data_IF_904125554581
#
_entry.id   IF_904125554581
#
_cell.length_a   1.000
_cell.length_b   1.000
_cell.length_c   1.000
_cell.angle_alpha   90.00
_cell.angle_beta   90.00
_cell.angle_gamma   90.00
#
_symmetry.space_group_name_H-M   'P 1'
#
loop_
_entity.id
_entity.type
_entity.pdbx_description
1 polymer ?
#
# COMPACT_ATOMS: atom_id res chain seq x y z
N UNK A 1 58.23 -9.88 13.66
CA UNK A 1 57.31 -9.18 14.10
C UNK A 1 55.95 -8.47 13.60
N UNK A 2 55.02 -9.65 12.67
CA UNK A 2 53.58 -9.63 12.15
C UNK A 2 52.64 -8.63 13.32
N UNK A 3 52.78 -7.22 13.04
CA UNK A 3 51.71 -6.02 14.21
C UNK A 3 50.57 -7.23 13.78
N UNK A 4 49.48 -7.52 14.21
CA UNK A 4 48.50 -7.51 14.42
C UNK A 4 47.41 -6.35 14.54
N UNK A 5 46.84 -5.87 13.46
CA UNK A 5 46.17 -4.77 14.06
C UNK A 5 44.86 -5.11 14.93
N UNK A 6 44.49 -4.64 15.63
CA UNK A 6 43.93 -4.96 16.77
C UNK A 6 42.55 -4.30 16.03
N UNK A 7 41.76 -4.77 15.66
CA UNK A 7 40.12 -4.53 14.70
C UNK A 7 39.72 -3.62 15.99
N UNK A 8 39.43 -2.21 16.04
CA UNK A 8 38.58 -1.66 16.89
C UNK A 8 37.51 -1.77 17.13
N UNK A 9 36.83 -1.56 18.41
CA UNK A 9 35.56 -2.63 18.82
C UNK A 9 34.22 -1.25 17.50
N UNK A 10 33.70 -1.84 17.05
CA UNK A 10 33.10 -1.40 16.14
C UNK A 10 32.12 -0.14 16.98
N UNK A 11 32.06 0.84 16.65
CA UNK A 11 31.49 2.27 16.74
C UNK A 11 30.24 1.80 17.05
N UNK A 12 29.12 2.77 18.13
CA UNK A 12 28.13 3.04 18.28
C UNK A 12 27.40 3.22 16.62
N UNK A 13 26.28 2.51 16.23
CA UNK A 13 25.70 2.75 14.48
C UNK A 13 25.15 4.14 14.85
N UNK A 14 25.21 4.74 14.15
CA UNK A 14 24.41 6.24 14.05
C UNK A 14 23.60 6.27 13.05
N UNK A 15 22.42 7.10 13.08
CA UNK A 15 21.18 7.21 12.59
C UNK A 15 20.60 9.32 12.02
N UNK A 16 20.64 9.16 11.23
CA UNK A 16 21.05 10.51 10.54
C UNK A 16 19.03 10.52 9.42
N UNK A 17 18.20 11.38 9.54
CA UNK A 17 17.11 11.88 9.22
C UNK A 17 17.12 13.03 8.39
N UNK A 18 17.23 12.44 7.20
CA UNK A 18 17.02 13.32 6.00
C UNK A 18 16.01 14.24 5.67
N UNK A 19 15.45 15.47 5.95
CA UNK A 19 14.47 15.86 6.07
C UNK A 19 13.58 16.11 7.61
N UNK A 20 12.35 17.11 7.46
CA UNK A 20 12.30 18.05 8.36
C UNK A 20 10.90 18.66 8.24
N UNK A 21 10.34 18.12 7.51
CA UNK A 21 8.91 18.45 7.36
C UNK A 21 8.05 17.55 8.22
N UNK A 22 6.50 17.76 8.06
CA UNK A 22 5.64 17.14 8.92
C UNK A 22 5.87 15.95 8.88
N UNK A 23 6.21 14.79 7.99
CA UNK A 23 6.48 13.65 8.13
C UNK A 23 7.71 12.98 9.14
N UNK A 24 8.57 14.32 8.92
CA UNK A 24 10.05 13.92 8.65
C UNK A 24 10.49 14.47 10.36
N UNK A 25 9.52 14.90 11.06
CA UNK A 25 9.27 15.32 12.20
C UNK A 25 8.85 14.42 12.75
N UNK A 26 7.39 14.03 12.96
CA UNK A 26 6.73 12.56 13.15
C UNK A 26 7.63 11.08 13.26
N UNK A 27 8.58 10.64 12.39
CA UNK A 27 9.41 9.74 12.36
C UNK A 27 10.69 10.21 12.91
N UNK A 28 10.85 11.52 13.40
CA UNK A 28 12.22 11.67 14.22
C UNK A 28 11.59 11.28 15.84
N UNK A 29 10.31 11.44 16.04
CA UNK A 29 9.76 11.37 17.08
C UNK A 29 9.51 9.86 18.10
N UNK A 30 9.26 9.18 16.65
CA UNK A 30 9.56 7.26 16.70
C UNK A 30 11.45 6.69 16.86
N UNK A 31 11.73 7.73 15.81
CA UNK A 31 13.00 7.33 16.11
C UNK A 31 13.79 7.20 17.42
N UNK A 32 13.52 9.01 17.56
CA UNK A 32 14.47 9.36 18.72
C UNK A 32 13.66 8.66 20.32
N UNK A 33 12.31 8.48 20.49
CA UNK A 33 12.32 7.43 21.66
C UNK A 33 12.86 5.99 21.29
N UNK A 34 12.91 5.44 20.40
CA UNK A 34 12.82 3.89 20.44
C UNK A 34 14.68 3.78 20.51
N UNK A 35 15.20 4.51 19.91
CA UNK A 35 16.64 4.55 19.66
C UNK A 35 17.25 4.67 21.61
N UNK A 36 16.54 5.29 22.56
CA UNK A 36 16.98 4.99 23.80
C UNK A 36 17.05 3.73 24.05
N UNK A 37 16.35 2.87 23.75
CA UNK A 37 16.36 1.24 24.02
C UNK A 37 17.49 0.69 22.79
N UNK A 38 17.90 0.78 22.61
CA UNK A 38 18.78 0.46 21.45
C UNK A 38 19.98 0.44 21.57
N UNK A 39 20.76 -0.63 22.41
CA UNK A 39 22.29 -0.18 22.85
C UNK A 39 23.47 -0.47 21.92
N UNK A 40 22.72 -0.64 20.91
CA UNK A 40 23.94 -0.60 19.57
C UNK A 40 23.87 0.73 18.76
N UNK A 41 23.16 1.16 19.03
CA UNK A 41 22.66 3.01 18.31
C UNK A 41 23.47 3.93 19.30
N UNK A 42 23.88 4.72 18.67
CA UNK A 42 24.69 6.18 19.44
C UNK A 42 23.27 7.31 19.52
N UNK A 43 22.98 7.71 20.54
CA UNK A 43 21.69 8.13 21.62
C UNK A 43 21.25 9.31 20.57
N UNK A 44 22.13 9.98 19.61
CA UNK A 44 21.71 10.95 19.00
C UNK A 44 21.19 11.01 17.77
N UNK A 45 20.56 11.54 17.27
CA UNK A 45 19.56 11.21 16.18
C UNK A 45 19.88 12.59 15.13
N UNK A 46 20.72 13.13 14.13
CA UNK A 46 20.71 14.22 13.01
C UNK A 46 19.76 14.10 12.58
N UNK A 47 18.95 15.36 12.70
CA UNK A 47 17.99 15.59 11.79
C UNK A 47 18.55 16.99 10.47
N UNK A 48 18.23 16.33 9.04
CA UNK A 48 18.45 17.80 8.35
C UNK A 48 17.64 18.91 8.03
N UNK A 49 17.76 20.23 8.51
CA UNK A 49 16.79 21.14 8.54
C UNK A 49 17.42 22.06 7.88
N UNK A 50 16.79 22.35 6.41
CA UNK A 50 16.56 23.03 5.74
C UNK A 50 16.19 24.54 6.36
N UNK A 51 17.70 25.57 6.26
CA UNK A 51 17.51 26.10 7.54
C UNK A 51 16.65 27.72 7.44
N UNK A 52 15.74 27.88 7.90
CA UNK A 52 14.32 28.88 7.44
C UNK A 52 14.43 29.94 9.02
N UNK A 53 14.29 31.00 8.66
CA UNK A 53 14.38 32.34 9.41
C UNK A 53 12.92 32.62 9.52
N UNK A 54 12.71 32.15 10.96
CA UNK A 54 11.04 32.54 11.42
C UNK A 54 9.99 33.71 11.14
N UNK A 55 9.03 34.00 10.41
CA UNK A 55 8.32 35.13 10.23
C UNK A 55 7.65 35.49 11.74
N UNK A 56 7.57 37.05 11.31
CA UNK A 56 6.50 37.62 11.97
C UNK A 56 5.13 36.84 13.33
N UNK A 57 5.04 36.05 11.83
CA UNK A 57 3.44 35.03 12.63
C UNK A 57 3.82 33.95 13.73
N UNK A 58 5.19 33.81 13.98
CA UNK A 58 5.89 32.68 14.62
C UNK A 58 6.15 33.50 16.11
N UNK A 59 5.73 34.57 16.35
CA UNK A 59 5.56 35.09 17.77
C UNK A 59 6.69 35.93 18.31
N UNK A 60 7.02 34.65 19.60
CA UNK A 60 8.45 34.94 20.26
C UNK A 60 9.90 34.06 19.67
N UNK A 61 9.39 33.10 18.53
CA UNK A 61 10.15 33.02 18.04
C UNK A 61 10.48 33.62 16.56
N UNK A 62 9.49 34.79 16.15
CA UNK A 62 10.01 35.71 14.98
C UNK A 62 11.97 35.98 15.08
N UNK A 63 12.25 35.99 13.98
CA UNK A 63 13.46 36.54 13.90
C UNK A 63 14.85 35.34 13.82
N UNK A 64 14.26 33.84 14.81
CA UNK A 64 14.99 33.01 15.29
C UNK A 64 15.31 32.09 13.70
N UNK A 65 16.11 31.29 13.84
CA UNK A 65 16.38 30.13 12.85
C UNK A 65 15.84 28.89 13.34
N UNK A 66 15.02 28.18 12.19
CA UNK A 66 14.18 27.13 12.66
C UNK A 66 15.01 25.99 13.77
N UNK A 67 16.30 25.68 13.43
CA UNK A 67 17.30 25.04 13.95
C UNK A 67 17.57 25.13 15.37
N UNK A 68 17.72 26.24 15.79
CA UNK A 68 17.65 27.09 16.91
C UNK A 68 16.62 26.67 18.15
N UNK A 69 15.31 26.70 17.03
CA UNK A 69 14.09 26.63 17.80
C UNK A 69 14.49 25.06 18.08
N UNK A 70 14.26 24.70 17.13
CA UNK A 70 14.04 22.97 17.37
C UNK A 70 14.92 22.60 18.60
N UNK A 71 16.04 22.36 18.30
CA UNK A 71 17.21 22.30 19.22
C UNK A 71 17.16 22.68 20.65
N UNK A 72 15.84 24.00 21.18
CA UNK A 72 16.04 24.82 22.23
C UNK A 72 14.73 24.08 22.84
N UNK A 73 13.66 24.37 21.51
CA UNK A 73 12.11 24.26 22.49
C UNK A 73 11.88 22.54 22.34
N UNK A 74 12.41 21.62 21.67
CA UNK A 74 12.16 20.26 21.03
C UNK A 74 10.69 20.09 20.04
N UNK A 75 10.93 21.05 19.37
CA UNK A 75 9.43 21.32 18.79
C UNK A 75 10.01 21.99 17.11
N UNK A 76 8.86 21.42 16.35
CA UNK A 76 9.28 22.04 15.01
C UNK A 76 7.99 22.57 14.69
N UNK A 77 8.21 23.96 15.40
CA UNK A 77 7.08 24.99 15.35
C UNK A 77 6.55 25.16 14.14
N UNK A 78 6.77 24.82 13.38
CA UNK A 78 6.63 24.79 11.33
C UNK A 78 6.08 24.35 10.86
N UNK A 79 6.15 22.99 11.21
CA UNK A 79 5.74 21.57 10.40
C UNK A 79 5.35 20.50 11.57
N UNK A 80 5.34 20.67 12.36
CA UNK A 80 4.74 19.72 13.60
C UNK A 80 4.42 20.12 14.59
N UNK A 81 3.76 21.31 14.50
CA UNK A 81 3.27 22.58 15.73
C UNK A 81 2.35 21.54 17.08
N UNK A 82 2.42 21.83 18.27
CA UNK A 82 2.11 21.24 18.99
C UNK A 82 2.73 19.78 19.93
N UNK A 83 3.51 19.06 18.96
CA UNK A 83 4.27 17.91 19.42
C UNK A 83 5.95 18.21 19.76
N UNK A 84 6.16 18.03 20.89
CA UNK A 84 7.23 17.40 21.48
C UNK A 84 7.97 16.40 21.32
N UNK A 85 9.34 16.52 20.66
CA UNK A 85 10.40 15.99 19.79
C UNK A 85 11.05 14.82 21.34
N UNK A 86 11.97 14.22 21.12
CA UNK A 86 12.95 13.66 21.84
C UNK A 86 14.18 14.28 22.03
N UNK A 87 14.60 14.57 23.29
CA UNK A 87 15.79 15.94 23.49
C UNK A 87 17.06 15.48 22.76
N UNK A 88 17.23 13.89 22.28
CA UNK A 88 18.53 13.01 21.56
C UNK A 88 18.23 13.72 20.10
N UNK A 89 16.70 14.04 19.41
CA UNK A 89 16.94 14.78 18.07
C UNK A 89 17.95 16.29 18.09
N UNK A 90 18.70 16.30 17.08
CA UNK A 90 19.65 17.37 16.69
C UNK A 90 19.15 18.05 15.52
N UNK A 91 18.28 19.19 15.50
CA UNK A 91 18.40 19.53 14.33
C UNK A 91 19.66 20.26 13.96
N UNK A 92 20.47 19.42 12.31
CA UNK A 92 21.64 20.26 11.52
C UNK A 92 21.01 20.70 10.55
N UNK A 93 21.70 22.24 10.52
CA UNK A 93 21.39 23.00 8.96
C UNK A 93 22.12 22.65 7.80
N UNK A 94 23.27 21.81 7.60
CA UNK A 94 24.12 21.47 7.04
C UNK A 94 24.27 19.91 6.79
N UNK A 95 23.42 19.46 5.53
CA UNK A 95 23.03 17.99 4.76
C UNK A 95 24.20 17.47 5.57
N UNK A 96 25.54 17.78 4.90
CA UNK A 96 26.48 16.56 4.85
C UNK A 96 26.73 16.18 6.10
N UNK A 97 26.89 17.69 7.15
CA UNK A 97 26.94 17.33 8.13
C UNK A 97 26.58 17.12 9.29
N UNK A 98 24.95 16.68 8.82
CA UNK A 98 23.88 15.55 9.43
C UNK A 98 24.35 14.19 8.71
N UNK A 99 24.45 13.82 7.49
CA UNK A 99 24.64 12.46 7.10
C UNK A 99 26.13 11.93 7.16
N UNK A 100 27.05 12.43 7.02
CA UNK A 100 28.56 11.89 6.82
C UNK A 100 29.09 10.50 7.72
N UNK A 101 28.53 10.89 8.49
CA UNK A 101 28.87 9.65 10.03
C UNK A 101 27.58 8.70 10.06
N UNK A 102 26.64 8.82 9.72
CA UNK A 102 25.53 8.24 9.80
C UNK A 102 25.70 6.87 8.96
N UNK A 103 25.51 5.64 9.61
CA UNK A 103 24.90 4.33 9.27
C UNK A 103 24.00 3.92 8.92
N UNK A 104 22.69 4.38 9.41
CA UNK A 104 21.34 4.99 8.67
C UNK A 104 20.63 5.94 8.53
N UNK A 105 20.49 6.00 7.22
CA UNK A 105 19.72 7.42 6.24
C UNK A 105 18.73 7.31 6.23
N UNK A 106 17.55 8.02 6.53
CA UNK A 106 16.39 7.71 6.39
C UNK A 106 15.87 9.11 5.79
N UNK A 107 15.74 8.93 4.35
CA UNK A 107 14.98 10.24 3.04
C UNK A 107 13.34 10.33 3.53
N UNK A 108 13.62 11.56 3.91
CA UNK A 108 11.79 12.00 3.99
C UNK A 108 11.77 13.64 3.99
N UNK A 109 12.57 14.05 2.77
CA UNK A 109 11.81 15.00 1.78
C UNK A 109 10.77 15.24 0.65
N UNK A 110 10.24 16.38 0.57
CA UNK A 110 9.37 16.48 -0.68
C UNK A 110 9.84 15.74 -2.03
N UNK A 111 9.73 14.92 -2.79
CA UNK A 111 10.26 14.28 -4.06
C UNK A 111 11.15 15.19 -4.44
N UNK A 112 10.65 16.51 -5.04
CA UNK A 112 11.13 17.33 -6.20
C UNK A 112 12.32 17.82 -5.62
N UNK A 113 13.08 17.45 -4.12
CA UNK A 113 14.05 18.23 -3.15
C UNK A 113 15.16 17.19 -2.97
N UNK A 114 14.89 15.76 -3.76
CA UNK A 114 15.36 14.52 -3.72
C UNK A 114 16.63 14.91 -4.25
N UNK A 115 16.89 15.31 -5.85
CA UNK A 115 17.86 14.67 -6.62
C UNK A 115 19.09 16.14 -5.96
N UNK A 116 18.55 17.31 -6.09
CA UNK A 116 19.53 17.97 -5.48
C UNK A 116 20.28 17.61 -3.86
N UNK A 117 19.64 17.48 -2.83
CA UNK A 117 20.03 16.20 -1.73
C UNK A 117 21.35 15.90 -1.92
N UNK A 118 20.82 14.83 -3.23
CA UNK A 118 21.53 13.49 -3.54
C UNK A 118 22.91 14.51 -4.01
N UNK A 119 23.02 15.14 -5.29
CA UNK A 119 24.36 15.40 -5.70
C UNK A 119 25.13 16.19 -4.30
N UNK A 120 24.52 16.97 -2.80
CA UNK A 120 25.06 17.29 -2.49
C UNK A 120 25.98 16.16 -1.48
N UNK A 121 25.27 14.74 -1.40
CA UNK A 121 25.57 13.68 -0.36
C UNK A 121 26.71 13.48 -1.81
N UNK A 122 26.74 12.53 -2.58
CA UNK A 122 27.62 12.31 -3.00
C UNK A 122 28.95 11.92 -3.08
N UNK A 123 29.65 11.27 -2.41
CA UNK A 123 30.82 10.92 -2.46
C UNK A 123 31.04 11.26 -0.96
N UNK A 124 30.17 11.54 0.10
CA UNK A 124 29.86 12.56 1.32
C UNK A 124 29.68 11.75 2.87
N UNK A 125 28.78 10.61 1.99
CA UNK A 125 28.70 9.21 3.32
C UNK A 125 29.42 8.23 3.35
N UNK A 126 29.01 7.56 4.06
CA UNK A 126 29.54 6.20 4.73
C UNK A 126 29.69 5.46 3.40
N UNK A 127 30.07 4.66 2.88
CA UNK A 127 30.16 3.66 1.85
C UNK A 127 29.41 2.30 2.02
N UNK A 128 29.16 1.94 3.73
CA UNK A 128 28.85 1.45 4.24
C UNK A 128 27.29 1.67 4.99
N UNK A 129 26.96 2.67 4.64
CA UNK A 129 25.31 3.13 4.87
C UNK A 129 24.22 2.71 3.94
N UNK A 130 23.26 2.21 5.00
CA UNK A 130 22.25 1.75 4.41
C UNK A 130 21.21 2.98 5.08
N UNK A 131 20.53 2.72 3.45
CA UNK A 131 19.13 3.74 3.63
C UNK A 131 17.26 3.61 3.41
N UNK A 132 16.60 4.32 4.18
CA UNK A 132 15.32 4.09 3.69
C UNK A 132 14.50 5.45 3.68
N UNK A 133 13.80 5.51 2.49
CA UNK A 133 12.97 6.21 1.59
C UNK A 133 11.58 6.28 2.14
N UNK A 134 11.62 7.43 2.64
CA UNK A 134 9.30 7.46 3.34
C UNK A 134 8.81 8.58 2.22
N UNK A 135 9.77 8.59 1.29
CA UNK A 135 9.29 9.43 -0.12
C UNK A 135 8.24 8.98 -1.27
N UNK A 136 6.86 9.43 -0.73
CA UNK A 136 6.35 9.14 -1.83
C UNK A 136 6.07 10.03 -3.20
N UNK A 137 6.17 9.02 -4.40
CA UNK A 137 6.17 9.82 -5.39
C UNK A 137 6.79 8.50 -6.92
N UNK A 138 7.16 9.27 -7.77
CA UNK A 138 8.38 8.76 -9.06
C UNK A 138 9.16 10.06 -8.93
N UNK A 139 10.51 9.12 -9.82
CA UNK A 139 10.94 10.21 -10.52
C UNK A 139 11.16 10.43 -12.23
N UNK A 140 10.89 11.43 -12.50
CA UNK A 140 10.94 11.70 -14.12
C UNK A 140 11.29 12.98 -14.58
N UNK A 141 12.52 13.27 -14.29
CA UNK A 141 12.72 14.66 -14.69
C UNK A 141 12.56 14.95 -16.17
N UNK A 142 12.84 13.99 -17.10
CA UNK A 142 12.52 14.17 -18.61
C UNK A 142 11.41 13.41 -19.38
N UNK A 143 10.05 13.06 -18.39
CA UNK A 143 8.96 12.94 -18.75
C UNK A 143 8.81 11.63 -19.47
N UNK A 144 9.80 11.21 -20.00
CA UNK A 144 9.86 10.18 -20.39
C UNK A 144 9.95 8.61 -20.06
N UNK A 145 10.83 8.50 -18.99
CA UNK A 145 11.16 7.36 -18.42
C UNK A 145 10.66 7.53 -16.45
N UNK A 146 9.80 6.68 -16.26
CA UNK A 146 9.42 6.60 -14.73
C UNK A 146 10.62 5.92 -13.87
N UNK A 147 11.27 6.47 -12.91
CA UNK A 147 12.05 5.37 -12.09
C UNK A 147 11.55 5.71 -10.13
N UNK A 148 11.97 4.38 -9.99
CA UNK A 148 11.63 4.24 -8.35
C UNK A 148 12.72 5.45 -7.68
N UNK A 149 12.22 6.21 -6.82
CA UNK A 149 13.07 7.01 -5.93
C UNK A 149 14.72 6.53 -5.06
N UNK A 150 13.86 5.20 -4.66
CA UNK A 150 14.50 4.31 -4.60
C UNK A 150 15.93 4.01 -4.70
N UNK A 151 15.44 3.77 -5.89
CA UNK A 151 16.19 3.15 -6.99
C UNK A 151 17.20 4.24 -7.61
N UNK A 152 16.90 5.49 -7.58
CA UNK A 152 17.31 6.67 -8.10
C UNK A 152 18.39 7.07 -6.97
N UNK A 153 18.21 6.63 -5.33
CA UNK A 153 19.02 7.45 -4.52
C UNK A 153 20.05 5.88 -4.18
N UNK A 154 19.97 4.94 -4.62
CA UNK A 154 20.80 2.85 -4.44
C UNK A 154 21.86 3.40 -5.70
N UNK A 155 21.58 4.34 -7.05
CA UNK A 155 22.54 4.97 -8.10
C UNK A 155 23.14 6.08 -7.71
N UNK A 156 22.80 6.64 -7.26
CA UNK A 156 23.72 8.26 -6.64
C UNK A 156 24.52 8.04 -5.71
N UNK A 157 23.74 7.18 -4.58
CA UNK A 157 24.58 6.97 -3.33
C UNK A 157 25.77 6.08 -3.07
N UNK A 158 25.62 4.44 -3.78
CA UNK A 158 25.65 3.22 -4.04
C UNK A 158 25.65 2.87 -2.64
N UNK A 159 24.19 3.05 -1.94
CA UNK A 159 23.70 2.46 -0.96
C UNK A 159 22.72 1.33 -0.86
N UNK A 160 22.34 0.36 -0.40
CA UNK A 160 21.14 -0.34 -0.17
C UNK A 160 20.25 0.37 0.50
N UNK A 161 19.20 0.11 -0.51
CA UNK A 161 17.97 1.08 -0.16
C UNK A 161 16.55 0.24 0.38
N UNK A 162 15.94 0.41 0.91
CA UNK A 162 14.35 0.04 1.48
C UNK A 162 13.55 1.38 1.56
N UNK A 163 12.24 1.32 1.77
CA UNK A 163 11.15 2.00 1.40
C UNK A 163 10.42 1.90 3.00
N UNK A 164 9.77 2.59 3.02
CA UNK A 164 8.47 2.86 4.49
C UNK A 164 7.26 3.98 3.81
N UNK A 165 6.38 2.75 3.53
CA UNK A 165 5.36 2.78 2.68
C UNK A 165 3.82 2.44 3.50
N UNK A 166 2.93 3.64 3.67
CA UNK A 166 1.78 3.04 4.52
C UNK A 166 0.67 3.85 5.15
N UNK A 167 -0.90 3.80 5.26
CA UNK A 167 -1.69 4.87 6.09
C UNK A 167 -1.28 5.23 7.31
N UNK A 168 -0.84 6.03 7.11
CA UNK A 168 0.08 7.02 7.76
C UNK A 168 -0.10 8.75 8.24
N UNK A 169 -0.62 8.61 8.56
CA UNK A 169 -1.33 10.78 8.44
C UNK A 169 -0.09 10.91 9.49
N UNK A 170 0.55 11.71 9.77
CA UNK A 170 1.72 12.19 10.55
C UNK A 170 1.24 13.24 11.61
N UNK A 171 0.30 13.72 11.73
CA UNK A 171 0.22 14.47 12.99
C UNK A 171 -1.05 13.03 13.73
N UNK A 172 -1.26 12.07 12.97
CA UNK A 172 -2.57 10.77 13.73
C UNK A 172 -0.97 10.08 14.68
N UNK A 173 -0.07 9.71 13.62
CA UNK A 173 1.23 9.34 14.25
C UNK A 173 1.95 9.73 15.16
N UNK A 174 2.24 11.51 15.29
CA UNK A 174 2.81 12.34 16.36
C UNK A 174 1.60 12.40 17.56
N UNK A 175 0.41 12.10 17.09
CA UNK A 175 -0.88 12.20 18.80
C UNK A 175 -0.50 10.67 19.20
N UNK A 176 0.18 10.16 18.27
CA UNK A 176 0.38 8.29 19.08
C UNK A 176 -1.43 7.34 18.73
N UNK A 177 -1.61 7.63 17.44
CA UNK A 177 -2.63 6.96 17.28
C UNK A 177 -2.55 5.42 16.79
N UNK A 178 -3.22 5.12 16.55
CA UNK A 178 -2.92 3.64 16.04
C UNK A 178 -2.92 3.09 14.41
N UNK A 179 -1.89 3.00 14.26
CA UNK A 179 -1.88 2.75 12.41
C UNK A 179 -0.65 1.76 12.18
N UNK A 180 -0.92 1.29 11.05
CA UNK A 180 -0.24 0.23 10.33
C UNK A 180 0.71 0.60 9.26
N UNK A 181 2.02 0.61 8.97
CA UNK A 181 2.73 0.48 8.06
C UNK A 181 3.32 -0.48 7.64
N UNK A 182 4.11 -0.19 6.49
CA UNK A 182 4.73 -1.85 5.69
C UNK A 182 6.23 -1.10 5.51
N UNK A 183 7.25 -1.87 5.52
CA UNK A 183 8.51 -1.80 5.38
C UNK A 183 8.81 -2.46 4.41
N UNK A 184 9.40 -2.31 3.39
CA UNK A 184 9.92 -3.46 1.96
C UNK A 184 11.42 -3.21 2.31
N UNK A 185 12.01 -4.06 2.14
CA UNK A 185 13.69 -4.10 2.07
C UNK A 185 14.04 -5.58 1.39
N UNK A 186 14.67 -5.95 0.31
CA UNK A 186 15.34 -7.04 0.03
C UNK A 186 16.31 -7.44 0.68
N UNK A 187 16.97 -7.12 1.33
CA UNK A 187 17.51 -7.99 2.89
C UNK A 187 16.32 -7.18 4.07
N UNK A 188 15.95 -8.80 4.40
CA UNK A 188 15.41 -8.45 5.59
C UNK A 188 15.69 -8.21 6.89
N UNK A 189 16.63 -8.94 7.21
CA UNK A 189 17.48 -7.92 8.16
C UNK A 189 17.78 -6.79 8.52
N UNK A 190 17.98 -5.99 7.29
CA UNK A 190 18.01 -4.18 7.03
C UNK A 190 16.73 -4.16 7.51
N UNK A 191 15.40 -4.73 6.84
CA UNK A 191 14.52 -4.11 7.26
C UNK A 191 13.55 -4.30 8.51
N UNK A 192 14.49 -5.47 9.26
CA UNK A 192 14.08 -5.31 10.77
C UNK A 192 14.95 -4.57 11.80
N UNK A 193 15.64 -4.14 11.18
CA UNK A 193 16.86 -2.88 11.99
C UNK A 193 16.07 -1.56 12.19
N UNK A 194 15.74 -0.90 10.76
CA UNK A 194 14.40 -0.16 10.35
C UNK A 194 13.13 -0.25 11.64
N UNK A 195 12.56 -1.65 11.08
CA UNK A 195 11.46 -1.76 12.29
C UNK A 195 11.85 -1.69 13.74
N UNK A 196 12.82 -2.31 14.21
CA UNK A 196 13.49 -1.54 15.69
C UNK A 196 13.05 -0.45 15.99
N UNK A 197 13.90 0.70 14.65
CA UNK A 197 13.83 2.13 15.20
C UNK A 197 12.61 2.56 15.12
N UNK A 198 11.54 2.34 14.32
CA UNK A 198 10.54 2.73 14.32
C UNK A 198 9.14 2.16 14.82
N UNK A 199 9.07 1.16 15.23
CA UNK A 199 7.93 0.15 15.96
C UNK A 199 7.55 0.81 17.07
N UNK A 200 6.20 0.88 17.14
CA UNK A 200 5.39 1.37 18.70
C UNK A 200 4.46 0.18 18.86
N UNK A 201 3.66 0.69 19.85
CA UNK A 201 2.79 -0.10 19.77
C UNK A 201 1.65 0.50 19.05
N UNK A 202 2.03 1.85 18.78
CA UNK A 202 0.41 2.15 17.77
C UNK A 202 0.73 2.39 16.61
N UNK A 203 2.17 2.06 16.35
CA UNK A 203 2.61 2.48 14.82
C UNK A 203 3.29 0.80 14.31
N UNK A 204 2.45 -0.42 14.39
CA UNK A 204 2.81 -1.29 13.58
C UNK A 204 3.28 -1.60 12.26
N UNK A 205 4.43 -2.34 12.12
CA UNK A 205 4.87 -2.68 11.12
C UNK A 205 5.13 -3.53 10.86
N UNK A 206 4.98 -4.40 9.42
CA UNK A 206 5.32 -5.77 8.48
C UNK A 206 6.34 -5.12 7.72
N UNK A 207 6.66 -6.13 7.84
CA UNK A 207 8.27 -5.85 6.98
C UNK A 207 8.36 -7.04 5.92
N UNK A 208 8.40 -7.16 4.49
CA UNK A 208 8.14 -7.56 3.66
C UNK A 208 9.44 -7.54 2.58
N UNK A 209 10.41 -8.13 1.35
CA UNK A 209 11.05 -7.80 0.34
C UNK A 209 10.91 -7.24 -0.79
N UNK A 210 9.61 -6.60 -0.86
CA UNK A 210 9.33 -6.28 -2.06
C UNK A 210 8.87 -4.67 -2.47
N UNK A 211 10.28 -4.24 -2.63
CA UNK A 211 10.56 -2.74 -2.44
C UNK A 211 9.92 -1.94 -3.61
N UNK A 212 9.75 -2.74 -4.64
CA UNK A 212 9.11 -1.82 -5.72
C UNK A 212 7.77 -2.16 -5.81
N UNK A 213 6.95 -2.95 -5.37
CA UNK A 213 5.24 -2.33 -5.32
C UNK A 213 5.26 -1.98 -4.51
N UNK A 214 5.63 -1.73 -3.29
CA UNK A 214 5.55 -0.99 -2.24
C UNK A 214 5.63 0.39 -2.06
N UNK A 215 6.48 0.79 -2.85
CA UNK A 215 6.90 2.04 -3.47
C UNK A 215 6.20 2.72 -4.58
N UNK A 216 6.13 2.16 -5.59
CA UNK A 216 4.54 2.14 -6.41
C UNK A 216 3.72 2.48 -5.70
N UNK A 217 2.76 1.89 -5.07
CA UNK A 217 1.32 1.86 -3.94
C UNK A 217 1.41 3.18 -3.58
N UNK A 218 2.81 3.67 -2.93
CA UNK A 218 2.58 5.07 -2.06
C UNK A 218 2.67 6.48 -3.23
N UNK A 219 3.33 5.95 -4.48
CA UNK A 219 3.27 6.69 -5.27
C UNK A 219 1.98 6.91 -6.14
N UNK A 220 1.03 5.67 -6.69
CA UNK A 220 0.18 5.94 -7.34
C UNK A 220 -1.20 6.34 -7.10
N UNK A 221 -1.41 5.59 -5.62
CA UNK A 221 -2.71 5.92 -4.85
C UNK A 221 -3.26 7.41 -4.92
N UNK A 222 -2.22 8.48 -5.37
CA UNK A 222 -2.47 9.80 -5.03
C UNK A 222 -3.49 10.33 -5.90
N UNK A 223 -3.19 9.30 -7.68
CA UNK A 223 -3.88 9.46 -8.66
C UNK A 223 -5.65 9.45 -7.96
N UNK A 224 -5.49 7.57 -7.55
CA UNK A 224 -6.84 7.29 -7.01
C UNK A 224 -7.31 8.58 -6.30
N UNK A 225 -7.21 8.79 -5.27
CA UNK A 225 -7.48 9.85 -4.16
C UNK A 225 -8.06 10.55 -4.57
N UNK A 226 -7.29 11.15 -5.92
CA UNK A 226 -7.82 12.39 -6.41
C UNK A 226 -9.12 12.01 -7.43
N UNK A 227 -9.40 11.01 -7.99
CA UNK A 227 -10.68 10.85 -8.99
C UNK A 227 -11.52 10.37 -7.87
N UNK A 228 -11.23 10.02 -6.68
CA UNK A 228 -12.63 9.82 -5.49
C UNK A 228 -12.78 11.09 -5.11
N UNK A 229 -12.00 12.26 -4.83
CA UNK A 229 -12.06 12.95 -4.64
C UNK A 229 -12.68 13.91 -6.27
N UNK A 230 -12.86 13.96 -7.39
CA UNK A 230 -13.76 14.25 -8.38
C UNK A 230 -14.78 14.10 -8.08
N UNK A 231 -15.23 12.48 -7.73
CA UNK A 231 -16.73 12.02 -7.52
C UNK A 231 -16.97 12.33 -6.66
N UNK A 232 -16.47 12.54 -5.70
CA UNK A 232 -17.08 13.36 -4.36
C UNK A 232 -17.90 14.88 -4.44
N UNK A 233 -16.96 15.36 -5.58
CA UNK A 233 -17.58 17.56 -6.09
C UNK A 233 -18.40 17.19 -7.03
N UNK A 234 -19.12 16.20 -8.07
CA UNK A 234 -19.14 15.88 -9.03
C UNK A 234 -20.84 15.27 -8.67
N UNK A 235 -20.40 13.97 -7.68
CA UNK A 235 -21.78 13.61 -7.22
C UNK A 235 -22.17 13.16 -5.92
N UNK A 236 -21.72 14.42 -4.95
CA UNK A 236 -21.47 13.91 -3.72
C UNK A 236 -21.04 12.60 -3.53
N UNK A 237 -20.85 12.20 -1.79
CA UNK A 237 -20.20 11.23 -1.43
C UNK A 237 -21.07 9.69 -1.84
N UNK A 238 -21.26 9.11 -3.27
CA UNK A 238 -21.73 8.21 -2.91
C UNK A 238 -20.75 6.87 -3.01
N UNK A 239 -21.33 5.96 -1.86
CA UNK A 239 -20.19 4.98 -1.65
C UNK A 239 -20.09 4.05 -2.81
N UNK A 240 -20.99 3.51 -3.61
CA UNK A 240 -20.49 2.75 -4.42
C UNK A 240 -19.55 3.24 -5.40
N UNK A 241 -19.76 4.42 -6.07
CA UNK A 241 -19.31 4.84 -6.85
C UNK A 241 -17.99 5.25 -6.70
N UNK A 242 -17.39 5.53 -5.16
CA UNK A 242 -16.32 5.71 -5.10
C UNK A 242 -15.60 4.30 -4.76
N UNK A 243 -16.63 3.51 -4.24
CA UNK A 243 -16.02 2.03 -3.87
C UNK A 243 -15.50 1.17 -5.47
N UNK A 244 -15.92 1.59 -6.48
CA UNK A 244 -15.76 1.44 -7.73
C UNK A 244 -14.49 1.93 -8.50
N UNK A 245 -14.37 3.19 -8.24
CA UNK A 245 -13.19 3.74 -8.02
C UNK A 245 -11.86 3.76 -7.58
N UNK A 246 -12.16 3.04 -6.32
CA UNK A 246 -10.94 2.63 -5.45
C UNK A 246 -10.57 0.78 -5.90
N UNK A 247 -11.66 0.22 -6.40
CA UNK A 247 -11.43 -1.05 -6.64
C UNK A 247 -10.42 -0.79 -8.23
N UNK A 248 -11.22 -0.35 -9.15
CA UNK A 248 -10.60 -0.10 -10.28
C UNK A 248 -9.00 0.69 -10.46
N UNK A 249 -9.05 1.40 -9.81
CA UNK A 249 -7.65 2.54 -9.44
C UNK A 249 -6.67 1.31 -8.73
N UNK A 250 -7.15 0.78 -7.77
CA UNK A 250 -5.92 -0.18 -7.06
C UNK A 250 -6.07 -1.79 -8.25
N UNK A 251 -6.47 -2.16 -9.20
CA UNK A 251 -6.69 -2.78 -10.65
C UNK A 251 -5.55 -2.19 -11.57
N UNK A 252 -6.01 -1.02 -11.52
CA UNK A 252 -4.37 0.09 -12.77
C UNK A 252 -3.04 0.32 -11.82
N UNK A 253 -3.29 -0.01 -10.38
CA UNK A 253 -1.45 0.10 -9.55
C UNK A 253 -1.00 -1.10 -10.13
N UNK A 254 -1.97 -2.15 -10.03
CA UNK A 254 -1.24 -3.96 -10.08
C UNK A 254 -0.83 -3.98 -11.25
N UNK A 255 -1.90 -3.41 -12.28
CA UNK A 255 -1.43 -4.23 -13.44
C UNK A 255 0.01 -3.05 -13.78
N UNK A 256 0.10 -2.03 -13.55
CA UNK A 256 1.10 -0.73 -14.11
C UNK A 256 2.45 -1.63 -13.58
N UNK A 257 2.40 -1.82 -12.46
CA UNK A 257 3.43 -2.70 -11.60
C UNK A 257 3.59 -3.91 -12.34
N UNK A 258 2.63 -4.54 -13.03
CA UNK A 258 3.25 -5.88 -13.43
C UNK A 258 3.66 -5.44 -14.80
N UNK A 259 3.10 -4.76 -15.16
CA UNK A 259 3.67 -4.09 -16.56
C UNK A 259 4.96 -4.00 -16.98
N UNK A 260 5.59 -3.06 -16.43
CA UNK A 260 6.60 -1.67 -16.24
C UNK A 260 7.55 -2.00 -15.34
N UNK A 261 7.13 -3.12 -14.29
CA UNK A 261 7.70 -3.09 -13.09
C UNK A 261 7.87 -4.54 -12.44
N UNK A 262 8.31 -5.67 -13.43
CA UNK A 262 8.54 -6.84 -13.23
C UNK A 262 9.08 -7.64 -12.33
N UNK A 263 8.39 -8.32 -11.56
CA UNK A 263 9.13 -9.61 -9.83
C UNK A 263 8.93 -8.65 -9.11
N UNK A 264 7.10 -7.89 -8.68
CA UNK A 264 6.94 -7.78 -7.72
C UNK A 264 5.59 -8.94 -7.26
N UNK A 265 5.30 -8.88 -6.30
CA UNK A 265 4.36 -9.87 -5.29
C UNK A 265 3.06 -9.65 -5.45
N UNK A 266 2.29 -10.11 -6.11
CA UNK A 266 0.87 -9.15 -5.47
C UNK A 266 0.01 -8.82 -4.27
N UNK A 267 0.24 -9.78 -3.29
CA UNK A 267 0.46 -9.54 -1.95
C UNK A 267 0.47 -8.70 -0.99
N UNK A 268 1.61 -7.72 -1.90
CA UNK A 268 2.22 -6.82 -1.38
C UNK A 268 1.16 -5.54 -1.77
N UNK A 269 0.01 -5.44 -2.75
CA UNK A 269 -1.09 -4.88 -2.45
C UNK A 269 -2.42 -5.02 -1.40
N UNK A 270 -2.15 -5.79 -0.67
CA UNK A 270 -2.86 -6.21 0.22
C UNK A 270 -2.39 -5.77 1.65
N UNK A 271 -0.92 -5.27 1.52
CA UNK A 271 -0.36 -4.34 3.01
C UNK A 271 -0.77 -3.23 3.13
N UNK A 272 -0.48 -2.85 3.97
CA UNK A 272 -0.93 -1.22 4.77
C UNK A 272 -0.42 -0.27 3.51
N UNK A 273 0.67 -0.45 2.84
CA UNK A 273 1.34 0.25 1.50
C UNK A 273 0.52 0.42 0.12
N UNK A 274 -0.35 -0.58 0.18
CA UNK A 274 -1.28 -0.83 -0.77
C UNK A 274 -3.10 -0.04 -0.18
N UNK A 275 -3.75 -1.71 -0.35
CA UNK A 275 -4.72 -1.43 -0.16
C UNK A 275 -5.18 0.18 1.51
N UNK A 276 -4.75 -0.22 2.08
CA UNK A 276 -4.57 0.64 3.57
C UNK A 276 -4.73 1.94 2.78
N UNK A 277 -3.17 2.16 2.49
CA UNK A 277 -3.10 3.64 2.19
C UNK A 277 -4.24 4.30 0.98
N UNK A 278 -4.27 3.42 0.22
CA UNK A 278 -5.33 3.88 -1.24
C UNK A 278 -5.95 4.12 -0.16
N UNK A 279 -7.37 3.35 0.72
CA UNK A 279 -8.44 3.50 1.09
C UNK A 279 -8.50 4.97 2.14
N UNK A 280 -7.15 4.97 2.72
CA UNK A 280 -6.89 6.40 3.90
C UNK A 280 -6.88 7.38 3.23
N UNK A 281 -5.98 7.45 1.66
CA UNK A 281 -5.99 8.98 1.00
C UNK A 281 -7.51 9.11 0.33
N UNK A 282 -8.59 7.86 -0.55
CA UNK A 282 -9.62 8.24 -0.88
C UNK A 282 -10.90 8.61 0.20
N UNK A 283 -10.72 8.48 1.05
CA UNK A 283 -11.50 8.96 2.29
C UNK A 283 -11.13 10.83 3.09
N UNK A 284 -9.89 10.50 3.49
CA UNK A 284 -9.34 11.91 3.93
C UNK A 284 -8.15 12.59 3.75
N UNK A 285 -7.56 12.26 2.46
CA UNK A 285 -6.55 12.80 2.22
C UNK A 285 -6.65 14.16 1.65
N UNK A 286 -5.61 14.53 1.40
CA UNK A 286 -5.20 15.98 0.63
C UNK A 286 -5.52 15.90 -0.75
N UNK A 287 -5.12 14.89 -1.65
CA UNK A 287 -5.51 14.74 -2.81
C UNK A 287 -6.88 14.71 -3.38
N UNK A 288 -7.74 13.92 -2.37
CA UNK A 288 -9.24 13.74 -2.58
C UNK A 288 -9.75 15.09 -1.76
N UNK A 289 -9.62 15.73 -0.88
CA UNK A 289 -10.03 17.33 -0.86
C UNK A 289 -9.85 18.27 -1.85
N UNK A 290 -8.88 18.35 -2.70
CA UNK A 290 -8.37 18.77 -4.00
C UNK A 290 -9.40 18.33 -4.84
N UNK A 291 -9.22 17.30 -5.11
CA UNK A 291 -10.04 17.07 -6.44
C UNK A 291 -11.61 17.25 -6.21
N UNK A 292 -12.43 16.80 -4.93
CA UNK A 292 -13.18 17.46 -5.09
C UNK A 292 -13.24 18.95 -5.15
N UNK A 293 -12.87 19.95 -4.01
CA UNK A 293 -13.00 21.65 -4.69
C UNK A 293 -12.96 21.50 -6.39
N UNK A 294 -11.96 20.79 -6.26
CA UNK A 294 -11.46 21.39 -8.38
C UNK A 294 -12.98 20.89 -9.18
N UNK A 295 -13.71 19.79 -8.76
CA UNK A 295 -14.57 19.47 -9.59
C UNK A 295 -15.76 20.15 -9.36
N UNK A 296 -15.91 21.23 -8.11
CA UNK A 296 -17.09 21.51 -7.34
C UNK A 296 -16.77 23.18 -7.96
N UNK A 297 -15.53 23.71 -8.48
CA UNK A 297 -15.53 24.85 -8.87
C UNK A 297 -14.57 24.73 -10.54
N UNK A 298 -15.37 25.18 -11.14
CA UNK A 298 -15.10 24.69 -12.65
C UNK A 298 -14.25 26.22 -12.84
N UNK A 299 -14.37 27.20 -11.99
CA UNK A 299 -13.51 28.66 -12.24
C UNK A 299 -12.02 28.58 -12.13
N UNK A 300 -11.67 27.59 -10.71
CA UNK A 300 -10.72 27.68 -10.40
C UNK A 300 -9.47 26.79 -11.07
N UNK A 301 -8.14 27.17 -10.71
CA UNK A 301 -7.22 26.27 -10.90
C UNK A 301 -6.91 25.73 -9.83
N UNK A 302 -5.60 24.18 -10.38
CA UNK A 302 -5.11 23.87 -9.66
C UNK A 302 -4.08 24.49 -8.44
N UNK A 303 -3.48 25.60 -8.67
CA UNK A 303 -2.80 25.75 -8.16
C UNK A 303 -3.38 27.13 -7.36
N UNK A 304 -4.38 27.31 -7.61
CA UNK A 304 -5.41 28.26 -6.85
C UNK A 304 -5.97 27.48 -5.65
N UNK A 305 -6.46 26.58 -5.83
CA UNK A 305 -6.80 25.33 -4.73
C UNK A 305 -5.03 24.92 -3.73
N UNK A 306 -4.49 24.69 -4.51
CA UNK A 306 -3.25 24.76 -3.75
C UNK A 306 -3.18 25.51 -2.81
N UNK A 307 -2.90 26.66 -3.16
CA UNK A 307 -2.20 27.68 -2.40
C UNK A 307 -3.19 28.14 -1.46
N UNK A 308 -4.87 27.95 -1.57
CA UNK A 308 -6.00 28.23 -0.54
C UNK A 308 -6.00 26.73 0.01
N UNK A 309 -5.93 25.94 0.34
CA UNK A 309 -6.02 24.73 1.14
C UNK A 309 -4.94 23.77 1.85
N UNK A 310 -3.79 24.06 1.19
CA UNK A 310 -2.82 23.04 1.51
C UNK A 310 -1.79 24.28 1.64
N UNK A 311 -1.77 25.24 2.21
CA UNK A 311 -0.53 26.34 3.66
C UNK A 311 0.73 25.91 3.02
N UNK A 312 0.78 25.80 2.17
CA UNK A 312 2.53 25.59 1.61
C UNK A 312 3.03 24.13 0.96
N UNK A 313 1.97 22.99 1.62
CA UNK A 313 2.09 21.56 1.30
C UNK A 313 1.80 21.57 0.18
N UNK A 314 2.00 20.63 -0.86
CA UNK A 314 2.40 20.23 -2.40
C UNK A 314 1.08 19.29 -2.41
N UNK A 315 0.57 19.21 -3.41
CA UNK A 315 -0.26 18.40 -3.93
C UNK A 315 0.11 16.97 -4.98
N UNK A 316 0.35 15.98 -5.10
CA UNK A 316 1.21 15.03 -5.54
C UNK A 316 0.01 14.45 -6.92
N UNK A 317 -1.11 14.00 -6.57
CA UNK A 317 -1.92 13.19 -7.19
C UNK A 317 -2.15 13.71 -8.67
N UNK A 318 -2.56 15.01 -9.27
CA UNK A 318 -2.57 15.78 -10.02
C UNK A 318 -1.02 15.90 -10.66
N UNK A 319 -0.20 15.58 -10.19
CA UNK A 319 1.45 15.90 -10.63
C UNK A 319 2.17 14.31 -11.04
N UNK A 320 1.48 13.61 -10.14
CA UNK A 320 1.62 11.95 -10.27
C UNK A 320 1.01 11.55 -11.25
N UNK A 321 -0.02 12.11 -11.45
CA UNK A 321 -1.02 11.18 -12.91
C UNK A 321 -0.69 12.28 -14.23
N UNK A 322 0.08 13.44 -14.23
CA UNK A 322 0.58 14.09 -15.51
C UNK A 322 2.00 12.92 -15.63
N UNK A 323 2.79 12.58 -14.48
CA UNK A 323 4.23 11.79 -15.05
C UNK A 323 3.73 10.42 -15.57
N UNK A 324 2.89 9.93 -14.78
CA UNK A 324 2.25 8.35 -15.09
C UNK A 324 1.93 8.39 -16.64
N UNK A 325 0.90 9.51 -17.01
CA UNK A 325 0.14 9.52 -18.12
C UNK A 325 1.11 9.83 -19.47
N UNK A 326 2.15 10.86 -19.19
CA UNK A 326 3.01 11.65 -20.43
C UNK A 326 4.12 10.17 -20.55
N UNK A 327 4.30 9.05 -19.29
CA UNK A 327 4.99 7.57 -19.43
C UNK A 327 4.40 6.85 -20.38
N UNK A 328 2.78 6.53 -20.02
CA UNK A 328 1.99 5.85 -20.66
C UNK A 328 1.68 5.87 -22.40
N UNK A 329 1.70 7.49 -22.60
CA UNK A 329 1.20 8.15 -23.95
C UNK A 329 2.85 7.62 -24.85
N UNK A 330 3.83 7.71 -24.31
CA UNK A 330 5.34 7.48 -24.96
C UNK A 330 5.24 5.61 -25.35
N UNK A 331 4.64 4.80 -24.28
CA UNK A 331 3.98 3.72 -24.42
C UNK A 331 3.10 2.72 -25.37
N UNK A 332 2.27 3.91 -25.63
CA UNK A 332 1.11 4.07 -26.21
C UNK A 332 -0.09 3.54 -25.28
N UNK A 333 -0.10 3.32 -24.44
CA UNK A 333 -0.50 2.58 -22.74
C UNK A 333 -1.78 2.96 -22.40
N UNK A 334 -2.19 4.63 -22.85
CA UNK A 334 -3.25 5.18 -22.48
C UNK A 334 -4.90 4.42 -21.93
N UNK A 335 -4.65 3.83 -23.03
CA UNK A 335 -6.44 2.99 -23.04
C UNK A 335 -6.17 1.59 -22.37
N UNK A 336 -4.62 1.15 -21.46
CA UNK A 336 -4.92 0.22 -21.08
C UNK A 336 -5.18 0.59 -19.35
N UNK A 337 -5.13 2.24 -19.05
CA UNK A 337 -5.28 2.47 -17.78
C UNK A 337 -6.24 4.47 -17.88
N UNK A 338 -7.33 3.67 -18.09
CA UNK A 338 -8.26 4.47 -18.20
C UNK A 338 -8.75 6.05 -16.95
N UNK A 339 -8.19 5.39 -16.06
CA UNK A 339 -8.59 5.94 -14.66
C UNK A 339 -7.63 7.13 -14.24
N UNK A 340 -6.43 6.45 -14.46
CA UNK A 340 -5.40 7.07 -14.61
C UNK A 340 -5.43 8.42 -15.64
N UNK A 341 -5.37 7.81 -16.75
CA UNK A 341 -5.71 8.91 -18.07
C UNK A 341 -6.56 9.90 -18.04
N UNK A 342 -7.79 9.36 -17.57
CA UNK A 342 -9.04 10.63 -17.27
C UNK A 342 -8.37 11.55 -16.34
N UNK A 343 -7.65 11.13 -15.11
CA UNK A 343 -7.38 11.82 -13.93
C UNK A 343 -6.95 12.75 -14.78
N UNK A 344 -6.03 12.43 -15.31
CA UNK A 344 -4.64 13.61 -16.00
C UNK A 344 -5.59 14.22 -17.19
N UNK A 345 -6.52 14.11 -17.91
CA UNK A 345 -6.96 14.90 -18.99
C UNK A 345 -7.75 15.85 -17.92
N UNK A 346 -8.79 15.73 -16.43
CA UNK A 346 -9.47 16.50 -15.99
C UNK A 346 -8.36 17.58 -15.39
N UNK A 347 -7.26 17.15 -15.16
CA UNK A 347 -6.40 17.99 -14.33
C UNK A 347 -5.87 19.41 -15.37
N UNK A 348 -5.69 19.12 -16.91
CA UNK A 348 -5.64 19.48 -17.68
C UNK A 348 -6.90 20.35 -18.23
N UNK A 349 -7.95 19.68 -17.84
CA UNK A 349 -9.18 21.06 -18.48
C UNK A 349 -9.24 20.02 -19.33
N UNK A 350 -8.81 18.78 -19.86
CA UNK A 350 -9.18 18.84 -21.39
C UNK A 350 -10.32 17.59 -21.24
N UNK A 351 -10.67 16.98 -19.75
CA UNK A 351 -12.04 15.93 -19.75
C UNK A 351 -12.97 17.13 -18.64
N UNK A 352 -14.22 17.33 -18.87
CA UNK A 352 -15.15 17.67 -17.68
C UNK A 352 -14.91 16.69 -17.05
N UNK A 353 -14.86 16.86 -15.65
CA UNK A 353 -14.82 16.47 -14.56
C UNK A 353 -16.22 15.20 -14.19
N UNK A 354 -17.54 15.85 -14.55
CA UNK A 354 -18.34 14.44 -15.26
C UNK A 354 -18.31 13.63 -16.05
N UNK A 355 -17.51 13.87 -16.68
CA UNK A 355 -16.94 12.46 -17.60
C UNK A 355 -15.85 11.53 -17.04
N UNK A 356 -15.55 11.72 -15.77
CA UNK A 356 -14.91 10.93 -14.75
C UNK A 356 -15.08 9.23 -15.03
N UNK A 357 -16.89 9.25 -14.30
CA UNK A 357 -17.51 7.85 -14.51
C UNK A 357 -17.77 7.14 -16.36
N UNK A 358 -17.64 8.22 -17.51
CA UNK A 358 -17.92 7.63 -18.64
C UNK A 358 -16.49 6.90 -18.71
N UNK A 359 -15.66 7.40 -18.39
CA UNK A 359 -14.40 7.10 -18.82
C UNK A 359 -14.19 5.90 -18.43
N UNK A 360 -14.60 5.27 -17.24
CA UNK A 360 -14.40 3.91 -16.66
C UNK A 360 -15.77 2.66 -16.97
N UNK A 361 -16.57 3.09 -17.13
CA UNK A 361 -17.57 2.42 -17.80
C UNK A 361 -17.38 0.89 -18.54
N UNK A 362 -16.23 1.37 -19.38
CA UNK A 362 -15.81 -0.05 -20.46
C UNK A 362 -13.69 -0.30 -20.01
N UNK A 363 -14.31 0.20 -18.82
CA UNK A 363 -12.81 -0.26 -18.28
C UNK A 363 -12.06 -1.73 -18.46
N UNK A 364 -11.01 -1.99 -19.17
CA UNK A 364 -10.70 -3.59 -19.44
C UNK A 364 -11.08 -4.44 -18.19
N UNK A 365 -11.14 -4.44 -17.00
CA UNK A 365 -11.52 -5.15 -16.17
C UNK A 365 -12.55 -5.48 -16.11
N UNK A 366 -13.74 -4.60 -16.56
CA UNK A 366 -14.98 -5.37 -16.71
C UNK A 366 -15.27 -6.34 -17.89
N UNK A 367 -13.96 -6.73 -19.14
CA UNK A 367 -14.38 -7.42 -20.06
C UNK A 367 -13.28 -8.03 -20.32
N UNK A 368 -12.56 -8.66 -18.88
CA UNK A 368 -11.58 -9.51 -18.75
C UNK A 368 -11.86 -11.06 -17.62
N UNK A 369 -12.63 -11.72 -18.14
CA UNK A 369 -12.50 -13.46 -17.94
C UNK A 369 -11.43 -14.03 -17.32
N UNK A 370 -11.04 -13.35 -16.46
CA UNK A 370 -9.85 -13.86 -15.28
C UNK A 370 -10.62 -14.90 -14.66
N UNK A 371 -10.49 -16.03 -14.85
CA UNK A 371 -10.42 -17.36 -13.78
C UNK A 371 -8.97 -17.64 -13.70
N UNK A 372 -8.45 -16.88 -12.46
CA UNK A 372 -7.51 -16.79 -11.99
C UNK A 372 -7.28 -18.06 -11.03
N UNK A 373 -7.04 -19.52 -10.71
CA UNK A 373 -6.71 -20.45 -10.22
C UNK A 373 -5.10 -20.31 -9.47
N UNK A 374 -4.83 -19.62 -8.34
CA UNK A 374 -3.83 -18.85 -7.91
C UNK A 374 -3.17 -19.19 -6.47
N UNK A 375 -2.43 -20.42 -6.76
CA UNK A 375 -1.54 -21.18 -4.83
C UNK A 375 -2.22 -22.13 -4.34
N UNK A 376 -2.04 -23.71 -4.79
CA UNK A 376 -1.70 -24.69 -3.81
C UNK A 376 -0.85 -25.69 -3.63
N UNK A 377 0.09 -25.36 -3.37
CA UNK A 377 1.82 -26.19 -3.87
C UNK A 377 1.01 -27.55 -4.43
N UNK A 378 2.23 -27.99 -5.88
CA UNK A 378 2.62 -28.98 -6.67
C UNK A 378 2.62 -29.97 -5.38
N UNK A 379 2.46 -30.77 -4.87
CA UNK A 379 2.77 -31.96 -4.72
C UNK A 379 2.84 -32.93 -5.20
N UNK A 380 3.50 -33.70 -5.91
CA UNK A 380 3.23 -34.92 -6.46
C UNK A 380 3.32 -35.96 -5.78
N UNK A 381 1.94 -36.62 -6.49
CA UNK A 381 1.76 -38.30 -6.47
C UNK A 381 2.75 -39.37 -7.30
N UNK A 382 3.63 -40.11 -6.61
CA UNK A 382 4.28 -41.37 -7.12
C UNK A 382 3.77 -41.57 -8.58
N UNK A 383 2.49 -41.10 -8.90
CA UNK A 383 2.10 -41.47 -9.98
C UNK A 383 2.22 -40.56 -11.22
N UNK A 384 2.64 -39.60 -11.06
CA UNK A 384 2.45 -38.53 -12.32
C UNK A 384 1.21 -37.85 -12.64
N UNK A 385 0.37 -37.65 -11.94
CA UNK A 385 -1.08 -37.25 -12.82
C UNK A 385 -1.59 -36.22 -11.66
N UNK A 386 -2.11 -35.22 -12.40
CA UNK A 386 -1.94 -33.97 -10.95
C UNK A 386 -3.64 -34.12 -10.26
N UNK A 387 -3.28 -33.67 -8.90
CA UNK A 387 -4.40 -33.85 -7.97
C UNK A 387 -4.80 -32.84 -7.35
N UNK A 388 -5.81 -32.01 -7.84
CA UNK A 388 -6.24 -31.03 -7.45
C UNK A 388 -6.81 -30.77 -6.01
N UNK A 389 -6.40 -29.93 -5.43
CA UNK A 389 -6.38 -29.61 -4.09
C UNK A 389 -7.72 -28.98 -4.40
N UNK A 390 -9.11 -28.90 -4.54
CA UNK A 390 -10.27 -28.81 -4.16
C UNK A 390 -10.90 -28.18 -2.64
N UNK A 391 -10.61 -29.26 -1.69
CA UNK A 391 -11.00 -29.45 -0.46
C UNK A 391 -11.45 -28.38 0.69
N UNK A 392 -10.34 -27.31 0.78
CA UNK A 392 -10.54 -26.66 1.48
C UNK A 392 -11.34 -25.21 1.53
N UNK A 393 -11.46 -24.68 0.30
CA UNK A 393 -11.80 -23.41 0.29
C UNK A 393 -13.64 -23.54 -0.64
N UNK A 394 -13.67 -24.35 -1.08
CA UNK A 394 -15.48 -25.26 -1.06
C UNK A 394 -15.78 -25.66 -0.31
N UNK A 395 -15.38 -26.45 0.46
CA UNK A 395 -15.77 -26.69 1.89
C UNK A 395 -15.68 -25.74 2.71
N UNK A 396 -15.40 -24.37 2.77
CA UNK A 396 -15.52 -23.47 3.76
C UNK A 396 -16.65 -22.53 3.31
N UNK A 397 -16.70 -22.32 1.67
CA UNK A 397 -17.65 -21.59 1.41
C UNK A 397 -18.86 -22.30 1.27
N UNK A 398 -19.17 -23.53 1.02
CA UNK A 398 -20.35 -24.03 1.39
C UNK A 398 -20.93 -24.14 3.10
N UNK A 399 -19.99 -24.87 3.64
CA UNK A 399 -20.21 -24.14 5.19
C UNK A 399 -20.95 -23.15 5.80
N UNK A 400 -20.71 -22.05 4.87
CA UNK A 400 -21.04 -20.40 5.06
C UNK A 400 -21.77 -20.14 4.10
N UNK A 401 -22.45 -20.76 3.34
CA UNK A 401 -23.57 -20.87 2.45
C UNK A 401 -25.04 -21.38 3.05
N UNK A 402 -24.30 -22.58 3.71
CA UNK A 402 -25.75 -23.49 4.18
C UNK A 402 -25.41 -22.72 5.80
N UNK A 403 -25.14 -22.25 6.34
CA UNK A 403 -25.45 -21.73 7.57
C UNK A 403 -26.41 -20.39 7.47
N UNK A 404 -26.42 -19.82 6.57
CA UNK A 404 -26.87 -18.49 6.24
C UNK A 404 -28.85 -19.50 5.50
N UNK A 405 -29.32 -19.23 6.06
CA UNK A 405 -30.90 -20.18 5.61
C UNK A 405 -32.02 -19.03 5.39
N UNK A 406 -31.45 -18.20 4.79
CA UNK A 406 -32.06 -17.01 4.15
C UNK A 406 -31.51 -16.41 2.90
N UNK A 407 -30.08 -16.35 2.79
CA UNK A 407 -29.82 -15.71 1.33
C UNK A 407 -29.70 -16.73 0.52
N UNK A 408 -29.42 -17.82 0.31
CA UNK A 408 -29.59 -18.96 -0.87
C UNK A 408 -30.91 -18.91 -1.14
N UNK A 409 -31.81 -18.64 -0.95
CA UNK A 409 -32.90 -18.78 -1.47
C UNK A 409 -33.64 -17.65 -2.59
N UNK A 410 -33.09 -16.17 -1.96
CA UNK A 410 -33.95 -15.05 -2.63
C UNK A 410 -32.27 -14.86 -3.60
N UNK A 411 -31.04 -15.37 -3.17
CA UNK A 411 -30.14 -15.28 -4.72
C UNK A 411 -30.47 -16.17 -5.34
N UNK A 412 -31.04 -17.25 -5.57
CA UNK A 412 -31.74 -18.26 -6.57
C UNK A 412 -32.91 -17.90 -7.43
N UNK A 413 -33.33 -16.87 -6.47
CA UNK A 413 -34.69 -16.17 -7.52
C UNK A 413 -34.24 -15.37 -8.12
N UNK A 414 -33.51 -14.17 -7.64
CA UNK A 414 -32.94 -13.12 -8.33
C UNK A 414 -32.10 -13.12 -9.21
N UNK A 415 -31.21 -14.21 -9.60
CA UNK A 415 -29.74 -13.85 -10.12
C UNK A 415 -30.02 -15.41 -11.39
N UNK A 416 -30.98 -16.36 -11.42
CA UNK A 416 -31.41 -17.24 -12.45
C UNK A 416 -32.84 -17.39 -12.95
N UNK A 417 -33.76 -16.86 -12.50
CA UNK A 417 -35.10 -16.29 -12.92
C UNK A 417 -35.80 -17.82 -13.08
N UNK A 418 -35.72 -18.22 -11.84
CA UNK A 418 -36.25 -19.67 -11.71
C UNK A 418 -37.79 -19.54 -11.25
N UNK A 419 -38.38 -20.18 -12.23
CA UNK A 419 -39.82 -20.94 -11.54
C UNK A 419 -39.75 -22.48 -12.18
N UNK A 420 -40.45 -23.26 -10.96
CA UNK A 420 -40.63 -24.33 -10.26
C UNK A 420 -40.02 -25.40 -11.49
N UNK A 421 -38.93 -26.10 -11.45
CA UNK A 421 -38.71 -27.48 -12.16
C UNK A 421 -37.30 -28.37 -11.72
N UNK A 422 -38.05 -29.61 -11.80
CA UNK A 422 -37.06 -31.10 -11.62
C UNK A 422 -35.92 -31.21 -12.30
N UNK A 423 -34.32 -31.01 -11.22
CA UNK A 423 -33.15 -31.03 -11.94
C UNK A 423 -33.05 -32.53 -12.51
N UNK A 424 -32.69 -32.97 -13.71
CA UNK A 424 -32.06 -34.46 -13.99
C UNK A 424 -30.67 -34.15 -13.95
N UNK A 425 -29.81 -34.84 -13.64
CA UNK A 425 -27.98 -35.17 -13.80
C UNK A 425 -27.76 -36.40 -15.18
N UNK A 426 -27.91 -35.90 -16.27
CA UNK A 426 -27.31 -36.86 -16.99
C UNK A 426 -25.86 -36.52 -17.71
N UNK A 427 -25.08 -37.39 -16.94
CA UNK A 427 -23.80 -37.73 -17.66
C UNK A 427 -23.34 -38.57 -18.83
N UNK A 428 -23.30 -37.88 -19.95
CA UNK A 428 -22.98 -38.66 -20.98
C UNK A 428 -21.48 -39.32 -21.15
N UNK A 429 -21.31 -40.57 -20.59
CA UNK A 429 -20.19 -41.24 -21.27
C UNK A 429 -19.26 -41.07 -20.08
N UNK A 430 -18.27 -41.89 -20.18
CA UNK A 430 -17.70 -42.83 -18.57
C UNK A 430 -16.48 -42.58 -18.26
N UNK A 431 -15.97 -41.87 -17.20
CA UNK A 431 -15.43 -41.64 -16.17
C UNK A 431 -14.56 -43.11 -15.22
N UNK A 432 -13.89 -43.53 -15.49
CA UNK A 432 -13.48 -44.94 -14.76
C UNK A 432 -13.68 -44.47 -13.13
N UNK A 433 -13.60 -45.90 -12.74
CA UNK A 433 -14.11 -46.14 -10.76
C UNK A 433 -12.76 -45.21 -10.24
N UNK A 434 -13.44 -44.04 -8.87
CA UNK A 434 -12.48 -43.68 -7.74
C UNK A 434 -13.86 -43.75 -6.96
N UNK A 435 -13.13 -44.44 -5.80
CA UNK A 435 -14.05 -44.78 -4.52
C UNK A 435 -13.86 -42.91 -4.02
N UNK A 436 -15.15 -43.08 -3.63
CA UNK A 436 -15.12 -41.59 -2.62
C UNK A 436 -15.24 -42.19 -1.24
N UNK A 437 -14.46 -41.83 -0.36
CA UNK A 437 -15.19 -42.54 1.18
C UNK A 437 -15.12 -40.98 1.70
N UNK A 438 -16.57 -40.77 2.34
CA UNK A 438 -16.59 -39.85 3.39
C UNK A 438 -16.30 -39.73 4.41
N UNK A 439 -15.80 -39.01 5.87
CA UNK A 439 -15.44 -38.96 7.10
C UNK A 439 -16.82 -39.34 8.08
N UNK A 440 -16.52 -39.90 8.92
CA UNK A 440 -17.73 -40.78 9.72
C UNK A 440 -18.44 -39.60 9.96
N UNK A 441 -18.31 -38.46 10.91
CA UNK A 441 -18.92 -37.52 10.95
C UNK A 441 -19.94 -36.67 10.15
N UNK A 442 -19.43 -36.87 8.83
CA UNK A 442 -20.33 -36.19 7.76
C UNK A 442 -21.54 -37.14 7.12
N UNK A 443 -21.17 -38.41 7.12
CA UNK A 443 -22.51 -39.83 7.55
C UNK A 443 -23.60 -39.43 8.67
N UNK A 444 -23.18 -39.26 9.87
CA UNK A 444 -23.56 -38.79 11.00
C UNK A 444 -24.46 -37.75 10.89
N UNK A 445 -24.05 -36.88 10.33
CA UNK A 445 -24.31 -34.81 9.90
C UNK A 445 -25.85 -34.93 8.70
N UNK A 446 -25.22 -35.92 7.42
CA UNK A 446 -26.43 -36.74 6.71
C UNK A 446 -27.43 -37.25 7.06
N UNK A 447 -26.81 -38.28 8.24
CA UNK A 447 -28.28 -39.15 8.47
C UNK A 447 -29.29 -38.51 9.36
N UNK A 448 -28.14 -38.06 10.53
CA UNK A 448 -29.38 -37.12 11.38
C UNK A 448 -30.21 -35.31 10.57
N UNK A 449 -29.68 -35.61 9.24
CA UNK A 449 -30.57 -34.12 8.83
C UNK A 449 -31.68 -35.00 7.61
N UNK A 450 -31.68 -36.23 7.63
CA UNK A 450 -32.41 -36.97 6.64
C UNK A 450 -33.53 -37.82 7.43
N UNK A 451 -33.77 -37.81 8.70
CA UNK A 451 -34.10 -38.42 9.58
C UNK A 451 -34.76 -37.49 10.59
N UNK A 452 -34.61 -35.85 10.00
CA UNK A 452 -35.26 -34.78 10.82
C UNK A 452 -36.62 -34.85 10.18
N UNK A 453 -37.80 -34.71 10.83
CA UNK A 453 -38.97 -34.56 11.16
C UNK A 453 -39.34 -33.04 9.70
N UNK A 454 -38.38 -32.22 9.63
CA UNK A 454 -38.17 -31.15 8.61
C UNK A 454 -38.61 -31.65 6.90
N UNK A 455 -38.19 -32.78 6.38
CA UNK A 455 -38.43 -33.36 5.26
C UNK A 455 -39.84 -34.41 4.79
N UNK A 456 -40.34 -33.66 4.57
CA UNK A 456 -41.84 -34.94 4.04
C UNK A 456 -41.28 -35.57 2.39
N UNK A 457 -40.21 -36.42 2.08
CA UNK A 457 -40.17 -37.01 0.86
C UNK A 457 -41.32 -38.01 0.72
N UNK A 458 -42.07 -37.00 -0.27
CA UNK A 458 -43.33 -37.96 -1.40
C UNK A 458 -42.63 -38.85 -2.55
N UNK A 459 -42.44 -40.07 -2.44
CA UNK A 459 -42.03 -40.89 -3.66
C UNK A 459 -41.78 -42.49 -3.14
N UNK A 460 -41.50 -43.47 -3.87
CA UNK A 460 -41.09 -44.53 -3.69
C UNK A 460 -39.98 -44.70 -2.91
N UNK A 461 -39.97 -45.74 -1.60
CA UNK A 461 -39.11 -45.65 -0.95
C UNK A 461 -37.42 -46.22 -1.46
N UNK A 462 -36.71 -44.88 -1.46
CA UNK A 462 -34.70 -45.31 -1.43
C UNK A 462 -34.55 -46.03 -0.55
N UNK A 463 -34.87 -47.78 -0.72
CA UNK A 463 -34.25 -48.80 -0.21
C UNK A 463 -32.65 -48.62 -1.19
N UNK A 464 -31.63 -48.27 -0.75
CA UNK A 464 -30.27 -48.84 -1.49
C UNK A 464 -28.86 -48.16 -1.64
N UNK A 465 -28.65 -46.82 -0.62
CA UNK A 465 -27.66 -46.22 -0.34
C UNK A 465 -26.84 -47.00 1.01
N UNK A 466 -27.57 -47.53 2.03
CA UNK A 466 -26.88 -48.47 2.57
C UNK A 466 -26.06 -50.13 2.38
N UNK A 467 -26.66 -50.33 1.37
CA UNK A 467 -26.24 -51.75 1.09
C UNK A 467 -24.87 -51.83 -0.31
N UNK A 468 -24.67 -50.25 -0.71
CA UNK A 468 -23.80 -50.19 -1.57
C UNK A 468 -21.94 -49.83 -1.01
N UNK A 469 -22.14 -49.71 -0.10
CA UNK A 469 -20.59 -48.92 0.80
C UNK A 469 -20.14 -50.90 1.73
N UNK A 470 -21.21 -51.88 1.60
CA UNK A 470 -20.56 -52.84 2.49
C UNK A 470 -20.03 -53.69 1.30
N UNK A 471 -19.73 -53.45 0.12
CA UNK A 471 -19.27 -54.51 -1.14
C UNK A 471 -17.99 -54.18 -1.31
N UNK A 472 -17.26 -53.71 -0.64
CA UNK A 472 -15.93 -53.63 -1.24
C UNK A 472 -14.44 -53.66 -0.78
N UNK A 473 -14.64 -54.31 1.07
CA UNK A 473 -13.57 -55.10 1.48
C UNK A 473 -13.40 -56.60 1.66
N UNK A 474 -12.83 -56.80 0.64
CA UNK A 474 -12.07 -57.87 0.19
C UNK A 474 -11.56 -57.70 -0.71
#
# INVERSE_FOLDING_TARGET
MSGSKKLAAPGLLKVCIVGSGNWGSAVSKLIGANIINAPEFDKTVKMYVFEEILDATFGENSGKKLTAVINTKHENVKYLKGHRLPDNIVAEPDLVVAAQDADYLIFVLPHQFIGKALDNLTGKIKPSAVGMSLVKGLYNPEKTNIRLLSTVITDKLKIPMGVLMGANVANEVADGLFCETTIAFKELKQGQIFKKLMQTPDFRITVIKDVTNAELCGALKNIVAFAAGVSDGVFGEKTNTKAAIIRLGLMEMMKFAEQFFPGGTPETFLQSCGIGDLVTSCFGGRNRKVGEAFAASPAKTLDDLSKEMLGGQQLQGARTAEEVNYFLSHKGKEKDFPLFTAVHQICKKEMAPNKLIDAIRQHPEHHHFRVSVHGFNDERSAAGKPVFIYKNLLQRLITTIVTCSHLATTLAKHLLGWEEGILYFGANEPLGQGIVSLHPDMVDAINTYIHSDKVKLNGPPLISIGQAINGTLN
#
